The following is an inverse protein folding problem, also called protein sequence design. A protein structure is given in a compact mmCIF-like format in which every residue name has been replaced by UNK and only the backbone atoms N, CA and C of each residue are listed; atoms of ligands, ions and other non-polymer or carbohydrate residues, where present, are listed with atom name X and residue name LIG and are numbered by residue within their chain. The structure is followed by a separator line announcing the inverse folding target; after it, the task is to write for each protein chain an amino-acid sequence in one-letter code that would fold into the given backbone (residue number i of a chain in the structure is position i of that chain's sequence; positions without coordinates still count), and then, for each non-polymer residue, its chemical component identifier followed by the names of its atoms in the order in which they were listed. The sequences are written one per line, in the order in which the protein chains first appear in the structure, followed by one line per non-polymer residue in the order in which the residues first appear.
data_IF_984094670495
#
_entry.id   IF_984094670495
#
_cell.length_a   1.000
_cell.length_b   1.000
_cell.length_c   1.000
_cell.angle_alpha   90.00
_cell.angle_beta   90.00
_cell.angle_gamma   90.00
#
_symmetry.space_group_name_H-M   'P 1'
#
loop_
_entity.id
_entity.type
_entity.pdbx_description
1 polymer ?
#
# COMPACT_ATOMS: atom_id res chain seq x y z
N UNK A 1 15.47 6.09 -6.30
CA UNK A 1 14.13 5.20 -5.80
C UNK A 1 15.43 3.67 -5.66
N UNK A 2 15.34 3.33 -4.14
CA UNK A 2 14.92 1.57 -4.73
C UNK A 2 14.89 1.01 -6.49
N UNK A 3 15.93 0.03 -6.46
CA UNK A 3 15.22 -0.72 -7.72
C UNK A 3 14.44 -1.96 -7.01
N UNK A 4 13.10 -1.66 -8.06
CA UNK A 4 12.47 -3.00 -7.50
C UNK A 4 12.40 -3.92 -8.63
N UNK A 5 13.16 -4.01 -9.59
CA UNK A 5 12.70 -4.37 -10.80
C UNK A 5 12.26 -5.95 -10.63
N UNK A 6 13.39 -6.29 -10.01
CA UNK A 6 13.53 -7.86 -10.08
C UNK A 6 12.35 -8.49 -9.19
N UNK A 7 12.25 -7.27 -7.94
CA UNK A 7 10.80 -7.70 -7.03
C UNK A 7 9.30 -7.92 -7.99
N UNK A 8 9.28 -6.91 -8.68
CA UNK A 8 8.07 -6.31 -8.91
C UNK A 8 7.49 -7.39 -10.63
N UNK A 9 9.21 -8.04 -11.30
CA UNK A 9 9.27 -9.04 -12.33
C UNK A 9 8.52 -10.54 -11.45
N UNK A 10 8.94 -11.06 -10.36
CA UNK A 10 8.76 -12.18 -9.16
C UNK A 10 7.36 -11.92 -9.57
N UNK A 11 6.59 -10.80 -8.33
CA UNK A 11 5.37 -10.32 -8.33
C UNK A 11 4.39 -10.65 -9.21
N UNK A 12 4.59 -10.03 -10.34
CA UNK A 12 3.95 -10.19 -12.12
C UNK A 12 3.52 -11.97 -11.96
N UNK A 13 5.03 -12.38 -12.15
CA UNK A 13 5.00 -13.80 -12.99
C UNK A 13 4.16 -14.83 -11.37
N UNK A 14 4.34 -14.92 -9.92
CA UNK A 14 3.63 -15.38 -8.92
C UNK A 14 2.12 -15.49 -8.79
N UNK A 15 1.91 -14.40 -9.59
CA UNK A 15 0.55 -13.70 -9.04
C UNK A 15 -0.53 -13.15 -10.42
N UNK A 16 0.26 -13.78 -11.59
CA UNK A 16 -0.64 -13.40 -12.45
C UNK A 16 -0.79 -12.22 -13.15
N UNK A 17 -0.57 -11.37 -12.11
CA UNK A 17 -1.15 -9.83 -12.53
C UNK A 17 -0.26 -9.07 -13.75
N UNK A 18 -1.33 -8.64 -14.66
CA UNK A 18 -0.81 -8.71 -15.81
C UNK A 18 -0.26 -7.26 -16.34
N UNK A 19 -0.17 -6.26 -15.30
CA UNK A 19 0.15 -4.62 -15.44
C UNK A 19 1.32 -4.51 -14.48
N UNK A 20 2.42 -4.59 -14.20
CA UNK A 20 3.39 -4.07 -13.42
C UNK A 20 3.66 -3.04 -13.01
N UNK A 21 2.87 -1.45 -13.59
CA UNK A 21 2.74 -0.66 -12.93
C UNK A 21 2.13 -0.53 -11.56
N UNK A 22 0.63 -1.39 -11.45
CA UNK A 22 0.32 -1.30 -10.38
C UNK A 22 1.14 -2.10 -9.27
N UNK A 23 1.69 -3.37 -10.05
CA UNK A 23 2.56 -4.09 -8.35
C UNK A 23 3.46 -2.32 -7.88
N UNK A 24 4.30 -1.57 -8.78
CA UNK A 24 4.79 -0.91 -8.86
C UNK A 24 4.47 0.19 -7.66
N UNK A 25 3.31 0.77 -7.93
CA UNK A 25 2.57 1.79 -7.33
C UNK A 25 2.61 1.20 -6.04
N UNK A 26 1.67 -0.14 -5.41
CA UNK A 26 0.92 -0.56 -4.98
C UNK A 26 2.59 -0.97 -3.57
N UNK A 27 3.44 -1.15 -4.43
CA UNK A 27 4.72 -0.96 -3.28
C UNK A 27 5.37 0.48 -2.92
N UNK A 28 4.98 1.46 -3.82
CA UNK A 28 5.12 3.18 -3.23
C UNK A 28 4.08 3.00 -2.31
N UNK A 29 2.74 3.24 -2.50
CA UNK A 29 2.09 3.21 -1.38
C UNK A 29 2.01 2.68 -0.01
N UNK A 30 2.57 1.29 -0.12
CA UNK A 30 3.12 0.98 1.15
C UNK A 30 4.08 1.17 1.84
N UNK A 31 5.17 1.55 1.48
CA UNK A 31 6.46 2.50 1.10
C UNK A 31 5.93 3.76 2.18
N UNK A 32 5.04 4.61 1.82
CA UNK A 32 4.76 6.10 1.96
C UNK A 32 3.52 5.56 3.16
N UNK A 33 2.73 4.66 3.15
CA UNK A 33 2.25 4.06 4.70
C UNK A 33 2.67 4.05 5.92
N UNK A 34 3.76 3.00 5.37
CA UNK A 34 5.15 2.90 6.49
C UNK A 34 6.10 3.58 7.07
N UNK A 35 5.97 4.71 6.53
CA UNK A 35 6.86 5.79 6.69
C UNK A 35 5.50 6.92 7.42
N UNK A 36 4.36 6.84 7.25
CA UNK A 36 3.74 8.02 7.97
C UNK A 36 3.34 6.81 9.38
N UNK A 37 3.55 5.55 9.51
CA UNK A 37 2.93 5.27 10.63
C UNK A 37 4.53 4.94 11.27
N UNK A 38 5.24 5.46 10.64
CA UNK A 38 6.86 5.61 11.41
C UNK A 38 6.99 6.82 12.12
N UNK A 39 5.92 7.68 11.86
CA UNK A 39 5.94 8.87 12.93
C UNK A 39 5.16 9.03 13.51
N UNK A 40 5.69 9.20 15.33
CA UNK A 40 4.87 8.97 16.05
C UNK A 40 3.78 9.78 16.27
N UNK A 41 3.95 10.76 16.18
CA UNK A 41 2.60 11.97 16.07
C UNK A 41 1.72 11.84 15.48
N UNK A 42 1.84 11.05 13.70
CA UNK A 42 1.03 10.90 12.80
C UNK A 42 0.52 9.19 13.58
N UNK A 43 1.10 8.63 13.95
CA UNK A 43 0.75 7.20 13.79
C UNK A 43 -0.52 7.27 15.46
N UNK A 44 -0.46 8.03 16.29
CA UNK A 44 -1.39 8.52 17.57
C UNK A 44 -2.19 9.30 17.20
N UNK A 45 -2.05 9.97 15.75
CA UNK A 45 -3.23 10.99 15.67
C UNK A 45 -4.38 10.37 14.14
N UNK A 46 -3.46 9.78 13.88
CA UNK A 46 -4.59 9.23 12.61
C UNK A 46 -4.70 7.49 12.27
N UNK A 47 -6.02 7.45 12.40
CA UNK A 47 -6.78 6.19 11.88
C UNK A 47 -6.48 6.04 10.65
N UNK A 48 -6.41 5.08 10.02
CA UNK A 48 -6.45 3.97 8.80
C UNK A 48 -7.26 3.60 8.36
N UNK A 49 -8.17 3.83 6.55
CA UNK A 49 -9.96 3.76 6.87
C UNK A 49 -9.42 3.83 4.98
N UNK A 50 -10.85 3.46 4.74
CA UNK A 50 -10.97 3.36 3.19
C UNK A 50 -10.69 2.38 2.41
N UNK A 51 -10.57 2.47 1.26
CA UNK A 51 -10.53 1.32 0.17
C UNK A 51 -9.43 0.34 0.73
N UNK A 52 -8.25 1.02 0.52
CA UNK A 52 -6.85 0.40 0.76
C UNK A 52 -6.83 -0.51 2.00
N UNK A 53 -7.69 0.22 3.44
CA UNK A 53 -6.87 -0.19 4.19
C UNK A 53 -8.28 -1.45 4.52
N UNK A 54 -9.22 -1.90 3.66
CA UNK A 54 -9.63 -2.98 3.67
C UNK A 54 -9.04 -3.71 2.90
N UNK A 55 -8.33 -3.48 1.30
CA UNK A 55 -7.66 -4.35 0.74
C UNK A 55 -6.57 -5.27 1.77
N UNK A 56 -5.56 -4.08 2.41
CA UNK A 56 -4.23 -4.50 3.18
C UNK A 56 -4.56 -5.28 4.42
N UNK A 57 -6.01 -4.86 5.24
CA UNK A 57 -5.64 -5.49 6.96
C UNK A 57 -7.02 -6.05 6.45
N UNK A 58 -7.84 -6.13 5.33
CA UNK A 58 -9.00 -7.36 5.87
C UNK A 58 -9.49 -8.56 4.69
N UNK A 59 -9.64 -7.71 3.38
CA UNK A 59 -9.48 -9.10 2.43
C UNK A 59 -8.82 -9.19 1.23
N UNK A 60 -7.66 -8.98 1.61
CA UNK A 60 -6.29 -9.29 0.66
C UNK A 60 -6.46 -8.46 -0.59
N UNK A 61 -5.54 -9.12 -1.67
CA UNK A 61 -5.04 -8.48 -2.61
C UNK A 61 -6.41 -8.50 -4.15
N UNK A 62 -7.86 -8.36 -3.55
CA UNK A 62 -8.80 -8.74 -4.60
C UNK A 62 -9.30 -7.37 -5.73
N UNK A 63 -8.45 -6.52 -5.59
CA UNK A 63 -8.57 -5.11 -6.16
C UNK A 63 -7.35 -4.36 -6.00
N UNK A 64 -7.00 -3.59 -6.65
CA UNK A 64 -5.83 -2.54 -6.32
C UNK A 64 -6.35 -1.38 -6.16
N UNK A 65 -5.80 -0.70 -5.01
CA UNK A 65 -6.43 0.67 -4.35
C UNK A 65 -4.97 1.85 -4.15
N UNK A 66 -5.07 3.29 -4.89
CA UNK A 66 -4.32 4.01 -4.93
C UNK A 66 -4.53 5.15 -4.39
N UNK A 67 -5.68 5.42 -3.17
CA UNK A 67 -5.96 5.97 -2.18
C UNK A 67 -5.21 5.51 -0.66
N UNK A 68 -4.34 6.62 -0.24
CA UNK A 68 -4.50 6.72 1.44
C UNK A 68 -5.88 7.30 2.37
N UNK A 69 -6.68 6.84 2.82
CA UNK A 69 -7.95 7.94 3.79
C UNK A 69 -7.30 7.16 4.81
N UNK A 70 -7.84 8.32 5.81
CA UNK A 70 -7.28 8.69 7.05
C UNK A 70 -8.62 9.54 7.82
N UNK A 71 -8.84 9.61 9.15
CA UNK A 71 -9.70 10.40 9.82
C UNK A 71 -8.50 10.78 11.06
N UNK A 72 -8.63 11.83 11.67
CA UNK A 72 -8.42 12.28 13.08
C UNK A 72 -8.68 12.01 13.84
N UNK A 73 -8.02 10.87 14.55
CA UNK A 73 -9.21 10.31 16.14
C UNK A 73 -8.80 11.80 17.36
N UNK A 74 -9.89 11.76 17.76
CA UNK A 74 -9.82 12.64 18.26
C UNK A 74 -9.81 12.39 19.66
#
# INVERSE_FOLDING_TARGET
MKDYSEFIQLITEKSGIKKPELVEKDIVLQTILKNLYLNEYFSQNYLFKGGTCLVKCYFGYYRFSVDLDFTFSL
#
